data_IF_447882277043
#
_entry.id   IF_447882277043
#
_cell.length_a   1.000
_cell.length_b   1.000
_cell.length_c   1.000
_cell.angle_alpha   90.00
_cell.angle_beta   90.00
_cell.angle_gamma   90.00
#
_symmetry.space_group_name_H-M   'P 1'
#
loop_
_entity.id
_entity.type
_entity.pdbx_description
1 polymer ?
#
# COMPACT_ATOMS: atom_id res chain seq x y z
N UNK A 1 -0.91 -0.79 -7.42
CA UNK A 1 0.24 -0.66 -6.46
C UNK A 1 1.04 -2.20 -5.96
N UNK A 2 2.16 -2.45 -5.96
CA UNK A 2 2.64 -3.78 -6.02
C UNK A 2 3.46 -3.51 -4.85
N UNK A 3 3.80 -4.15 -3.78
CA UNK A 3 4.78 -4.40 -2.82
C UNK A 3 5.89 -5.56 -2.58
N UNK A 4 6.97 -5.86 -2.56
CA UNK A 4 8.14 -6.74 -2.51
C UNK A 4 7.42 -7.53 -1.53
N UNK A 5 7.86 -9.03 -1.36
CA UNK A 5 7.25 -9.70 -0.50
C UNK A 5 7.64 -8.87 1.36
N UNK A 6 8.87 -8.83 1.46
CA UNK A 6 9.06 -8.31 2.91
C UNK A 6 8.61 -7.14 3.50
N UNK A 7 8.09 -6.36 2.33
CA UNK A 7 6.71 -5.39 2.92
C UNK A 7 5.45 -5.23 3.37
N UNK A 8 5.33 -6.55 3.01
CA UNK A 8 3.75 -6.98 2.81
C UNK A 8 3.07 -6.96 4.38
N UNK A 9 3.47 -7.91 4.91
CA UNK A 9 3.02 -7.89 6.61
C UNK A 9 3.27 -6.86 7.54
N UNK A 10 4.29 -6.05 6.73
CA UNK A 10 4.40 -4.26 7.93
C UNK A 10 3.39 -3.66 7.40
N UNK A 11 2.80 -3.47 5.82
CA UNK A 11 1.83 -2.95 5.23
C UNK A 11 0.29 -3.21 5.52
N UNK A 12 0.31 -4.85 6.05
CA UNK A 12 -0.74 -5.27 6.42
C UNK A 12 -1.19 -5.13 8.30
N UNK A 13 -0.36 -5.15 8.82
CA UNK A 13 0.16 -4.42 10.11
C UNK A 13 -0.44 -3.36 10.62
N UNK A 14 -0.27 -1.97 9.38
CA UNK A 14 0.05 -0.66 9.46
C UNK A 14 1.14 -0.40 10.00
N UNK A 15 2.11 -0.86 10.32
CA UNK A 15 3.92 -0.55 10.58
C UNK A 15 3.96 0.25 9.47
N UNK A 16 4.01 0.44 8.29
CA UNK A 16 4.35 1.33 6.91
C UNK A 16 2.82 1.21 6.15
N UNK A 17 3.20 2.43 6.16
CA UNK A 17 1.99 3.54 5.56
C UNK A 17 2.56 4.70 4.36
N UNK A 18 3.53 4.59 4.13
CA UNK A 18 4.02 5.21 3.47
C UNK A 18 5.38 4.38 2.22
N UNK A 19 5.48 5.03 1.05
CA UNK A 19 6.38 3.84 0.32
C UNK A 19 7.02 5.17 -0.67
N UNK A 20 8.03 5.14 -0.97
CA UNK A 20 8.85 6.12 -2.42
C UNK A 20 9.05 5.36 -3.64
N UNK A 21 8.59 6.01 -4.61
CA UNK A 21 8.79 5.86 -6.08
C UNK A 21 9.06 6.51 -6.50
N UNK A 22 10.20 5.93 -7.42
CA UNK A 22 10.72 6.46 -9.02
C UNK A 22 10.05 6.26 -10.35
N UNK A 23 9.20 7.03 -10.90
CA UNK A 23 8.53 6.74 -11.96
C UNK A 23 8.61 8.10 -12.48
N UNK A 24 8.65 7.84 -14.02
CA UNK A 24 8.13 8.89 -15.29
C UNK A 24 7.18 9.68 -14.84
N UNK A 25 5.63 8.94 -14.40
CA UNK A 25 4.74 9.65 -14.09
C UNK A 25 3.73 9.04 -12.85
N UNK A 26 2.83 9.67 -11.91
CA UNK A 26 2.08 8.72 -11.05
C UNK A 26 2.04 7.90 -11.72
N UNK A 27 1.86 6.40 -11.30
CA UNK A 27 0.83 5.06 -11.40
C UNK A 27 0.01 4.95 -10.93
N UNK A 28 -0.53 5.46 -9.68
CA UNK A 28 -1.33 5.38 -8.52
C UNK A 28 -2.58 6.89 -8.70
N UNK A 29 -3.41 6.66 -8.13
CA UNK A 29 -4.45 7.81 -8.01
C UNK A 29 -4.63 7.88 -6.46
N UNK A 30 -4.75 9.29 -5.52
CA UNK A 30 -5.36 8.97 -4.42
C UNK A 30 -7.01 9.11 -4.36
N UNK A 31 -7.64 8.17 -3.09
CA UNK A 31 -8.76 8.10 -3.33
C UNK A 31 -8.51 6.25 -4.00
N UNK A 32 -7.91 5.66 -4.89
CA UNK A 32 -8.10 4.50 -5.44
C UNK A 32 -7.52 3.23 -4.74
N UNK A 33 -8.44 2.28 -4.82
CA UNK A 33 -7.59 1.15 -3.96
C UNK A 33 -7.09 0.19 -4.96
N UNK A 34 -5.84 -0.66 -4.31
CA UNK A 34 -4.91 -1.90 -5.27
C UNK A 34 -5.09 -2.81 -4.57
N UNK A 35 -4.84 -3.98 -4.93
CA UNK A 35 -5.43 -5.35 -4.47
C UNK A 35 -3.94 -5.94 -3.73
N UNK A 36 -4.15 -6.27 -2.66
CA UNK A 36 -2.89 -6.88 -1.85
C UNK A 36 -3.25 -7.59 -0.92
N UNK A 37 -2.81 -9.15 -1.41
CA UNK A 37 -3.07 -10.44 -0.79
C UNK A 37 -4.76 -10.60 -0.40
N UNK A 38 -5.02 -10.28 0.98
CA UNK A 38 -6.27 -10.94 1.54
C UNK A 38 -7.39 -9.57 0.90
N UNK A 39 -6.42 -8.24 0.95
CA UNK A 39 -6.95 -7.09 1.67
C UNK A 39 -6.92 -6.15 0.14
N UNK A 40 -6.45 -5.00 0.82
CA UNK A 40 -6.21 -3.70 -0.48
C UNK A 40 -5.79 -2.73 0.23
N UNK A 41 -4.80 -2.07 -0.74
CA UNK A 41 -4.15 -0.75 -0.09
C UNK A 41 -4.59 0.45 -0.95
N UNK A 42 -5.57 1.61 -0.24
CA UNK A 42 -5.96 2.83 0.12
C UNK A 42 -5.13 3.79 -0.23
N UNK A 43 -4.89 4.58 -1.43
CA UNK A 43 -3.64 5.75 -1.71
C UNK A 43 -4.04 7.11 -0.83
N UNK A 44 -3.78 7.38 0.36
CA UNK A 44 -3.71 8.62 1.16
C UNK A 44 -3.35 9.90 0.40
N UNK A 45 -1.95 10.10 -0.35
CA UNK A 45 -1.72 11.09 -0.82
C UNK A 45 -0.34 10.29 -1.73
N UNK A 46 -0.09 11.68 -3.16
CA UNK A 46 1.00 10.86 -4.10
C UNK A 46 1.62 12.94 -3.71
N UNK A 47 2.68 12.62 -3.47
CA UNK A 47 3.78 13.93 -3.60
C UNK A 47 4.66 14.09 -3.92
N UNK A 48 5.01 14.25 -5.18
CA UNK A 48 6.44 14.85 -6.17
C UNK A 48 7.64 14.88 -4.90
N UNK A 49 8.59 14.69 -4.52
CA UNK A 49 9.66 14.78 -3.73
C UNK A 49 10.82 14.68 -4.78
N UNK A 50 11.93 15.21 -3.69
CA UNK A 50 13.60 14.66 -4.65
C UNK A 50 14.17 13.82 -3.71
N UNK A 51 15.21 13.21 -4.19
CA UNK A 51 16.34 12.62 -3.30
C UNK A 51 16.67 12.76 -2.27
N UNK A 52 16.79 14.20 -2.05
CA UNK A 52 17.59 15.32 -1.12
C UNK A 52 16.08 14.95 0.44
N UNK A 53 15.41 14.41 -0.07
CA UNK A 53 14.08 14.42 0.81
C UNK A 53 13.87 13.15 1.79
N UNK A 54 14.36 12.21 0.90
CA UNK A 54 14.57 10.50 1.50
C UNK A 54 15.78 10.38 2.27
N UNK A 55 15.21 11.14 3.89
CA UNK A 55 15.62 11.02 5.03
C UNK A 55 16.07 9.45 5.61
N UNK A 56 16.99 9.23 6.16
CA UNK A 56 17.03 7.59 6.79
C UNK A 56 15.53 7.06 7.69
N UNK A 57 15.13 8.08 8.48
CA UNK A 57 14.09 8.20 9.62
C UNK A 57 12.39 8.06 7.84
N UNK A 58 12.57 8.53 7.00
CA UNK A 58 11.84 7.99 5.97
C UNK A 58 12.04 6.66 5.38
N UNK A 59 12.72 6.26 5.37
CA UNK A 59 13.56 5.06 4.57
C UNK A 59 13.17 3.85 5.55
N UNK A 60 13.08 4.14 7.13
CA UNK A 60 12.96 3.06 8.21
C UNK A 60 11.20 3.44 8.01
N UNK A 61 10.17 4.50 8.13
CA UNK A 61 9.07 4.25 8.38
C UNK A 61 8.28 3.71 6.84
N UNK A 62 9.43 3.85 5.65
CA UNK A 62 8.77 2.91 4.58
C UNK A 62 9.27 1.33 4.51
N UNK A 63 9.63 0.52 5.62
CA UNK A 63 10.07 -0.45 5.86
C UNK A 63 11.43 -0.96 5.31
N UNK A 64 12.49 0.16 5.58
CA UNK A 64 13.50 -0.30 5.11
C UNK A 64 14.58 0.33 5.72
N UNK A 65 16.06 -0.56 5.73
CA UNK A 65 17.11 -0.28 7.10
C UNK A 65 17.92 0.68 6.93
N UNK A 66 17.64 1.74 6.13
CA UNK A 66 18.38 2.87 5.34
C UNK A 66 17.73 3.57 4.29
N UNK A 67 18.33 4.49 3.56
CA UNK A 67 18.73 5.05 2.47
C UNK A 67 18.60 4.51 1.18
N UNK A 68 19.96 3.66 1.58
CA UNK A 68 20.82 3.33 0.49
C UNK A 68 20.07 1.54 0.19
N UNK A 69 19.26 0.95 1.19
CA UNK A 69 18.39 0.00 0.86
C UNK A 69 16.94 -0.12 0.05
N UNK A 70 16.59 1.38 0.58
CA UNK A 70 15.34 2.02 -0.26
C UNK A 70 15.53 2.62 -1.66
N UNK A 71 16.75 3.02 -1.94
CA UNK A 71 16.88 3.65 -3.68
C UNK A 71 17.26 2.14 -4.40
N UNK A 72 18.11 1.38 -3.89
CA UNK A 72 18.17 -0.23 -4.59
C UNK A 72 16.80 -1.02 -4.82
N UNK A 73 15.99 -0.48 -4.08
CA UNK A 73 14.65 -1.30 -4.36
C UNK A 73 13.89 -0.08 -5.34
N UNK A 74 13.79 0.82 -4.94
CA UNK A 74 13.18 2.06 -5.64
C UNK A 74 13.65 2.54 -7.13
N UNK A 75 14.63 2.46 -7.29
CA UNK A 75 15.57 2.95 -8.46
C UNK A 75 15.61 1.59 -9.08
N UNK A 76 14.35 1.09 -10.05
CA UNK A 76 14.05 0.53 -11.22
C UNK A 76 13.62 0.91 -12.46
N UNK A 77 13.98 1.20 -13.43
CA UNK A 77 13.78 1.08 -14.74
C UNK A 77 14.06 2.65 -15.40
N UNK A 78 13.63 3.41 -16.24
CA UNK A 78 13.60 4.73 -16.35
C UNK A 78 13.47 5.89 -16.05
N UNK A 79 12.91 5.73 -14.70
CA UNK A 79 11.87 6.73 -14.11
C UNK A 79 12.99 7.61 -13.28
N UNK A 80 12.81 9.00 -13.13
CA UNK A 80 13.47 10.06 -13.17
C UNK A 80 12.86 10.67 -11.77
N UNK A 81 11.59 10.63 -11.58
CA UNK A 81 11.06 11.42 -10.83
C UNK A 81 10.35 10.76 -9.94
N UNK A 82 11.01 11.01 -8.16
CA UNK A 82 10.57 10.82 -6.55
C UNK A 82 9.02 10.80 -6.18
N UNK A 83 8.45 10.00 -5.96
CA UNK A 83 6.95 9.83 -5.40
C UNK A 83 6.87 9.57 -3.87
N UNK A 84 6.69 10.47 -3.56
CA UNK A 84 6.05 9.82 -1.96
C UNK A 84 4.60 9.40 -1.66
N UNK A 85 4.28 7.98 -2.05
CA UNK A 85 3.06 7.81 -1.48
C UNK A 85 2.55 7.27 0.00
N UNK A 86 1.65 7.87 0.16
CA UNK A 86 1.16 7.58 1.47
C UNK A 86 -0.58 6.53 1.49
N UNK A 87 -0.56 5.72 2.09
CA UNK A 87 -1.74 4.95 2.02
C UNK A 87 -1.89 4.00 3.41
N UNK A 88 -3.07 3.61 3.43
CA UNK A 88 -3.41 2.46 4.55
C UNK A 88 -3.87 1.40 4.22
N UNK A 89 -3.94 0.02 4.85
CA UNK A 89 -3.92 -1.46 4.33
C UNK A 89 -5.59 -1.11 4.84
N UNK A 90 -6.49 -1.69 4.03
CA UNK A 90 -8.08 -1.87 4.58
C UNK A 90 -8.18 -3.25 4.22
N UNK A 91 -8.30 -4.22 5.26
CA UNK A 91 -8.81 -5.85 5.08
C UNK A 91 -9.82 -5.87 4.55
N UNK A 92 -9.48 -7.11 4.40
CA UNK A 92 -10.90 -7.66 3.48
C UNK A 92 -12.41 -7.47 4.02
N UNK A 93 -13.30 -6.95 3.52
CA UNK A 93 -14.77 -7.01 4.18
C UNK A 93 -14.94 -8.83 4.32
N UNK A 94 -15.11 -8.18 5.85
CA UNK A 94 -15.46 -10.04 6.25
C UNK A 94 -16.78 -10.46 5.70
N UNK A 95 -17.05 -11.19 4.93
CA UNK A 95 -17.69 -12.08 4.09
C UNK A 95 -18.66 -12.88 5.00
N UNK A 96 -19.47 -11.49 5.66
CA UNK A 96 -20.35 -12.31 6.82
C UNK A 96 -21.73 -13.49 5.90
N UNK A 97 -21.42 -15.00 6.17
CA UNK A 97 -22.36 -15.88 5.08
C UNK A 97 -23.80 -14.96 5.57
N UNK A 98 -24.25 -14.54 4.59
CA UNK A 98 -25.64 -14.02 4.58
C UNK A 98 -26.68 -15.54 5.17
N UNK A 99 -27.10 -14.89 6.40
CA UNK A 99 -27.68 -16.14 6.90
C UNK A 99 -28.99 -16.53 6.27
N UNK A 100 -28.49 -17.71 5.67
CA UNK A 100 -29.53 -18.36 5.01
C UNK A 100 -31.05 -18.42 5.81
N UNK A 101 -32.02 -17.44 4.87
CA UNK A 101 -33.19 -17.25 5.75
C UNK A 101 -33.70 -19.04 6.82
N UNK A 102 -34.13 -18.87 7.68
CA UNK A 102 -35.09 -19.76 8.49
C UNK A 102 -35.84 -20.07 7.12
N UNK A 103 -36.71 -21.16 6.64
CA UNK A 103 -37.74 -21.21 6.26
C UNK A 103 -39.09 -20.82 7.00
N UNK A 104 -39.61 -19.98 6.88
CA UNK A 104 -41.06 -20.13 7.64
C UNK A 104 -41.72 -21.30 7.64
N UNK A 105 -42.25 -21.81 8.68
CA UNK A 105 -42.97 -22.59 9.30
C UNK A 105 -44.26 -23.18 8.73
N UNK A 106 -45.15 -23.49 7.51
CA UNK A 106 -46.10 -23.49 7.13
C UNK A 106 -46.61 -24.77 8.30
N UNK A 107 -48.05 -23.75 9.20
CA UNK A 107 -48.96 -24.36 9.57
C UNK A 107 -50.01 -24.81 8.47
N UNK A 108 -50.98 -26.05 8.43
CA UNK A 108 -51.46 -25.67 7.63
C UNK A 108 -51.39 -27.73 7.25
#
# INVERSE_FOLDING_TARGET
MIFTRRLRDGVRRGEITCSVRIWMRPHVKVGNRYCMEEGEVEVDSVLPITLADITPELARESGFKGVVDLLKVAKHGKGENVYLVRFHYVPPRSRVPAARGVPARRRG
#
